data_IF_381105599449
#
_entry.id   IF_381105599449
#
_cell.length_a   1.000
_cell.length_b   1.000
_cell.length_c   1.000
_cell.angle_alpha   90.00
_cell.angle_beta   90.00
_cell.angle_gamma   90.00
#
_symmetry.space_group_name_H-M   'P 1'
#
loop_
_entity.id
_entity.type
_entity.pdbx_description
1 polymer ?
#
# COMPACT_ATOMS: atom_id res chain seq x y z
N UNK A 1 -23.55 39.38 -44.42
CA UNK A 1 -23.43 38.28 -43.12
C UNK A 1 -22.83 37.21 -43.48
N UNK A 2 -21.35 36.98 -42.56
CA UNK A 2 -20.72 35.69 -42.86
C UNK A 2 -20.84 34.99 -41.55
N UNK A 3 -21.64 34.14 -41.23
CA UNK A 3 -21.85 33.05 -40.45
C UNK A 3 -20.60 32.35 -40.10
N UNK A 4 -19.91 33.01 -38.90
CA UNK A 4 -18.93 32.03 -38.31
C UNK A 4 -19.73 30.72 -37.83
N UNK A 5 -19.12 29.77 -38.87
CA UNK A 5 -19.11 28.06 -38.51
C UNK A 5 -17.85 28.01 -37.39
N UNK A 6 -19.06 27.80 -35.95
CA UNK A 6 -17.94 27.25 -35.17
C UNK A 6 -17.72 25.97 -35.41
N UNK A 7 -16.17 25.91 -35.74
CA UNK A 7 -15.80 23.98 -35.62
C UNK A 7 -15.92 23.33 -34.28
N UNK A 8 -17.30 22.34 -34.45
CA UNK A 8 -17.06 21.55 -33.30
C UNK A 8 -15.98 21.14 -33.17
N UNK A 9 -15.83 21.24 -31.75
CA UNK A 9 -13.82 21.14 -31.18
C UNK A 9 -14.90 19.04 -30.44
N UNK A 10 -14.03 18.46 -31.20
CA UNK A 10 -14.37 17.26 -30.73
C UNK A 10 -13.82 16.97 -29.17
N UNK A 11 -14.74 15.93 -28.70
CA UNK A 11 -15.00 15.64 -27.19
C UNK A 11 -13.27 15.11 -26.85
N UNK A 12 -12.44 14.55 -27.53
CA UNK A 12 -10.80 14.35 -27.39
C UNK A 12 -10.02 15.42 -27.47
N UNK A 13 -10.27 16.71 -28.41
CA UNK A 13 -9.84 17.90 -28.52
C UNK A 13 -9.79 18.59 -27.22
N UNK A 14 -10.99 18.27 -26.43
CA UNK A 14 -11.58 19.20 -25.39
C UNK A 14 -10.95 18.40 -24.30
N UNK A 15 -10.88 17.06 -24.46
CA UNK A 15 -10.18 16.38 -22.84
C UNK A 15 -8.12 16.70 -23.20
N UNK A 16 -7.51 16.93 -24.23
CA UNK A 16 -6.23 16.94 -24.52
C UNK A 16 -6.15 18.56 -24.14
N UNK A 17 -7.20 19.40 -24.09
CA UNK A 17 -6.92 21.18 -23.79
C UNK A 17 -7.03 20.90 -21.92
N UNK A 18 -7.90 19.92 -21.58
CA UNK A 18 -7.79 20.08 -20.26
C UNK A 18 -7.15 19.52 -19.43
N UNK A 19 -6.42 18.32 -20.18
CA UNK A 19 -5.06 17.39 -19.57
C UNK A 19 -3.50 18.32 -19.30
N UNK A 20 -3.43 19.18 -20.51
CA UNK A 20 -2.71 20.10 -20.46
C UNK A 20 -2.62 21.20 -19.64
N UNK A 21 -3.92 21.76 -19.16
CA UNK A 21 -4.06 22.70 -18.46
C UNK A 21 -3.99 22.19 -17.08
N UNK A 22 -4.83 21.28 -16.69
CA UNK A 22 -4.65 20.52 -15.13
C UNK A 22 -3.27 20.16 -14.88
N UNK A 23 -2.53 19.63 -15.80
CA UNK A 23 -0.60 19.34 -16.14
C UNK A 23 -0.12 20.71 -15.31
N UNK A 24 -0.56 21.80 -16.08
CA UNK A 24 0.21 23.27 -15.68
C UNK A 24 -0.24 23.48 -14.16
N UNK A 25 -1.69 23.40 -14.15
CA UNK A 25 -1.47 23.61 -12.51
C UNK A 25 -1.13 22.87 -11.54
N UNK A 26 -1.29 21.61 -12.03
CA UNK A 26 -0.39 20.64 -11.21
C UNK A 26 1.09 20.79 -11.07
N UNK A 27 1.39 21.27 -12.24
CA UNK A 27 3.29 21.91 -11.99
C UNK A 27 3.20 23.37 -10.85
N UNK A 28 2.34 23.82 -11.46
CA UNK A 28 2.66 24.94 -10.91
C UNK A 28 2.30 25.49 -9.12
N UNK A 29 1.46 24.50 -8.89
CA UNK A 29 1.70 23.76 -7.04
C UNK A 29 2.69 23.11 -6.68
N UNK A 30 3.63 22.68 -7.46
CA UNK A 30 4.68 22.00 -7.76
C UNK A 30 4.77 20.58 -7.14
N UNK A 31 3.67 19.61 -8.33
CA UNK A 31 3.18 18.60 -8.36
C UNK A 31 4.41 18.06 -9.57
N UNK A 32 5.01 16.81 -9.49
CA UNK A 32 5.61 16.46 -10.43
C UNK A 32 5.32 15.09 -11.00
N UNK A 33 4.62 14.79 -11.74
CA UNK A 33 3.51 13.17 -12.30
C UNK A 33 4.62 12.77 -13.15
N UNK A 34 4.39 11.62 -13.51
CA UNK A 34 5.13 11.19 -14.73
C UNK A 34 4.43 11.45 -16.21
N UNK A 35 4.96 11.36 -17.21
CA UNK A 35 4.75 11.96 -18.57
C UNK A 35 2.87 10.84 -18.57
N UNK A 36 1.76 10.97 -18.49
CA UNK A 36 0.73 10.16 -18.41
C UNK A 36 -0.04 10.19 -19.34
N UNK A 37 -0.58 9.35 -20.18
CA UNK A 37 -1.25 8.60 -21.29
C UNK A 37 -2.46 8.36 -20.73
N UNK A 38 -3.42 9.00 -21.21
CA UNK A 38 -5.29 8.95 -20.82
C UNK A 38 -5.79 8.06 -22.05
N UNK A 39 -6.35 7.03 -21.72
CA UNK A 39 -6.63 6.30 -22.46
C UNK A 39 -8.52 6.26 -22.12
N UNK A 40 -9.57 6.36 -23.42
CA UNK A 40 -10.62 6.72 -23.25
C UNK A 40 -11.48 5.25 -23.18
N UNK A 41 -11.93 4.84 -22.51
CA UNK A 41 -12.37 3.43 -22.41
C UNK A 41 -14.13 3.24 -21.97
N UNK A 42 -14.67 2.57 -22.50
CA UNK A 42 -15.88 2.59 -22.34
C UNK A 42 -16.68 1.61 -21.08
N UNK A 43 -17.62 0.95 -20.51
CA UNK A 43 -17.82 0.94 -18.86
C UNK A 43 -17.26 -0.57 -19.05
N UNK A 44 -17.61 -1.57 -20.32
CA UNK A 44 -17.53 -2.91 -20.28
C UNK A 44 -15.76 -3.16 -20.49
N UNK A 45 -15.26 -1.85 -21.02
CA UNK A 45 -13.52 -2.47 -21.32
C UNK A 45 -12.92 -2.02 -19.88
N UNK A 46 -13.44 -0.89 -19.24
CA UNK A 46 -13.21 -0.48 -17.77
C UNK A 46 -13.27 -2.03 -17.00
N UNK A 47 -14.11 -2.38 -17.15
CA UNK A 47 -14.09 -3.81 -16.13
C UNK A 47 -13.02 -4.47 -16.30
N UNK A 48 -13.06 -5.14 -18.07
CA UNK A 48 -12.37 -5.73 -18.48
C UNK A 48 -10.51 -5.12 -17.84
N UNK A 49 -10.44 -4.56 -17.82
CA UNK A 49 -9.17 -3.93 -17.69
C UNK A 49 -8.76 -4.01 -16.04
N UNK A 50 -9.74 -3.41 -15.51
CA UNK A 50 -9.70 -3.92 -13.83
C UNK A 50 -9.89 -5.17 -13.30
N UNK A 51 -10.57 -5.77 -13.87
CA UNK A 51 -10.59 -7.42 -13.66
C UNK A 51 -8.97 -7.84 -13.74
N UNK A 52 -7.72 -7.31 -14.92
CA UNK A 52 -6.97 -7.73 -14.37
C UNK A 52 -5.77 -6.75 -13.77
N UNK A 53 -6.42 -6.26 -12.88
CA UNK A 53 -5.91 -5.28 -12.40
C UNK A 53 -5.27 -3.83 -12.83
N UNK A 54 -5.47 -3.94 -14.18
CA UNK A 54 -4.43 -2.10 -14.87
C UNK A 54 -4.63 -2.78 -16.10
N UNK A 55 -4.28 -4.17 -16.28
CA UNK A 55 -3.00 -4.03 -17.42
C UNK A 55 -4.54 -4.85 -18.44
N UNK A 56 -4.08 -4.35 -20.02
CA UNK A 56 -4.37 -4.61 -21.04
C UNK A 56 -4.37 -6.24 -21.22
N UNK A 57 -3.49 -6.78 -21.38
CA UNK A 57 -2.79 -7.91 -21.64
C UNK A 57 -1.70 -8.42 -19.96
N UNK A 58 -3.04 -10.09 -19.86
CA UNK A 58 -2.32 -10.56 -18.86
C UNK A 58 -2.55 -12.17 -19.29
N UNK A 59 -1.97 -13.11 -18.28
CA UNK A 59 -2.28 -14.30 -18.78
C UNK A 59 -3.82 -14.92 -18.04
N UNK A 60 -4.27 -15.69 -19.06
CA UNK A 60 -5.00 -15.88 -18.86
C UNK A 60 -5.66 -16.91 -17.28
N UNK A 61 -6.92 -17.00 -16.81
CA UNK A 61 -7.62 -17.36 -15.62
C UNK A 61 -8.58 -16.91 -14.79
N UNK A 62 -9.28 -18.12 -14.44
CA UNK A 62 -10.23 -17.99 -14.16
C UNK A 62 -10.97 -16.93 -13.09
N UNK A 63 -10.10 -16.85 -12.29
CA UNK A 63 -9.93 -15.76 -11.52
C UNK A 63 -10.23 -15.02 -11.78
N UNK A 64 -10.28 -13.84 -13.15
CA UNK A 64 -9.97 -12.64 -13.26
C UNK A 64 -11.50 -12.44 -14.13
N UNK A 65 -12.07 -13.72 -14.52
CA UNK A 65 -13.51 -13.98 -15.50
C UNK A 65 -14.10 -13.85 -13.86
N UNK A 66 -14.20 -14.26 -12.80
CA UNK A 66 -15.20 -13.98 -11.68
C UNK A 66 -14.91 -12.24 -11.08
N UNK A 67 -13.92 -11.84 -10.86
CA UNK A 67 -13.57 -10.37 -10.83
C UNK A 67 -14.16 -9.61 -11.70
N UNK A 68 -14.20 -9.59 -13.16
CA UNK A 68 -14.85 -9.34 -13.68
C UNK A 68 -16.87 -9.33 -13.68
N UNK A 69 -17.36 -10.78 -13.48
CA UNK A 69 -18.42 -10.77 -13.27
C UNK A 69 -19.11 -9.85 -11.68
N UNK A 70 -18.25 -9.59 -10.90
CA UNK A 70 -18.99 -8.75 -9.68
C UNK A 70 -18.29 -7.65 -10.21
N UNK A 71 -17.63 -7.24 -10.82
CA UNK A 71 -17.21 -5.62 -10.97
C UNK A 71 -18.46 -5.05 -12.27
N UNK A 72 -18.77 -6.36 -13.01
CA UNK A 72 -19.68 -5.52 -14.07
C UNK A 72 -21.26 -5.94 -13.51
N UNK A 73 -21.76 -6.68 -12.62
CA UNK A 73 -22.90 -6.96 -11.12
C UNK A 73 -23.39 -5.69 -10.40
N UNK A 74 -21.89 -5.44 -9.87
CA UNK A 74 -21.68 -4.66 -8.79
C UNK A 74 -21.97 -2.59 -9.21
N UNK A 75 -21.72 -2.88 -10.81
CA UNK A 75 -21.92 -1.39 -11.67
C UNK A 75 -23.47 -1.30 -12.02
N UNK A 76 -23.79 -2.58 -12.45
CA UNK A 76 -25.18 -2.58 -13.42
C UNK A 76 -26.86 -2.42 -12.11
N UNK A 77 -26.01 -2.90 -11.12
CA UNK A 77 -27.23 -2.51 -9.55
C UNK A 77 -26.60 -0.79 -8.93
N UNK A 78 -25.51 -0.49 -9.51
CA UNK A 78 -25.27 0.41 -8.84
C UNK A 78 -24.88 0.78 -6.75
N UNK A 79 -23.70 -0.44 -6.88
CA UNK A 79 -23.14 -0.44 -5.77
C UNK A 79 -21.31 -0.15 -5.89
N UNK A 80 -21.26 -0.18 -7.46
CA UNK A 80 -19.78 0.32 -7.34
C UNK A 80 -19.57 0.92 -8.80
N UNK A 81 -18.78 2.44 -8.85
CA UNK A 81 -17.94 2.88 -10.01
C UNK A 81 -17.01 2.71 -9.54
N UNK A 82 -16.22 2.92 -10.41
CA UNK A 82 -14.93 3.16 -11.14
C UNK A 82 -14.42 4.32 -11.81
N UNK A 83 -13.97 5.21 -11.13
CA UNK A 83 -13.65 6.42 -11.83
C UNK A 83 -12.79 6.85 -12.60
N UNK A 84 -11.88 5.73 -12.17
CA UNK A 84 -10.26 5.90 -13.29
C UNK A 84 -9.59 4.88 -12.73
N UNK A 85 -8.75 4.36 -13.40
CA UNK A 85 -7.69 3.23 -13.44
C UNK A 85 -6.22 3.96 -13.81
N UNK A 86 -5.20 3.82 -12.39
CA UNK A 86 -4.16 4.28 -12.92
C UNK A 86 -2.92 3.13 -12.59
N UNK A 87 -1.82 2.74 -14.06
CA UNK A 87 -1.08 1.97 -13.49
C UNK A 87 0.25 2.85 -13.32
N UNK A 88 0.70 2.48 -12.36
CA UNK A 88 2.70 3.15 -11.60
C UNK A 88 3.18 2.61 -12.80
N UNK A 89 3.15 3.37 -14.16
CA UNK A 89 4.32 3.17 -15.19
C UNK A 89 4.95 4.06 -14.99
N UNK A 90 5.89 4.07 -16.19
CA UNK A 90 6.88 5.44 -16.82
C UNK A 90 6.79 4.95 -18.54
N UNK A 91 6.13 5.34 -19.18
CA UNK A 91 5.21 6.69 -18.96
C UNK A 91 3.75 5.70 -17.73
N UNK A 92 3.12 6.83 -17.45
CA UNK A 92 2.23 6.30 -16.37
C UNK A 92 0.57 6.26 -17.18
N UNK A 93 -0.04 5.19 -17.02
CA UNK A 93 -1.19 4.77 -17.87
C UNK A 93 -2.27 4.93 -17.08
N UNK A 94 -3.52 5.93 -17.40
CA UNK A 94 -4.84 6.30 -17.11
C UNK A 94 -6.00 5.70 -17.83
N UNK A 95 -6.79 5.44 -17.43
CA UNK A 95 -8.11 5.12 -18.03
C UNK A 95 -9.20 6.03 -17.44
N UNK A 96 -10.09 6.25 -18.50
CA UNK A 96 -10.85 7.44 -18.46
C UNK A 96 -12.30 7.02 -19.23
N UNK A 97 -13.21 7.11 -18.34
CA UNK A 97 -14.96 6.36 -19.16
C UNK A 97 -15.15 7.51 -19.98
N UNK A 98 -15.47 6.88 -20.96
CA UNK A 98 -16.08 7.86 -22.36
C UNK A 98 -17.52 8.80 -22.09
N UNK A 99 -18.51 7.82 -20.97
CA UNK A 99 -19.47 8.43 -20.32
C UNK A 99 -19.63 9.45 -19.58
N UNK A 100 -18.25 10.08 -18.87
CA UNK A 100 -18.71 11.03 -17.76
C UNK A 100 -18.81 11.96 -19.00
N UNK A 101 -19.18 13.19 -17.58
CA UNK A 101 -19.44 14.37 -18.14
C UNK A 101 -17.73 15.47 -18.30
N UNK A 102 -17.72 16.54 -18.81
CA UNK A 102 -16.74 17.37 -18.43
C UNK A 102 -15.85 17.72 -17.66
N UNK A 103 -16.48 18.45 -16.39
CA UNK A 103 -16.01 18.14 -15.18
C UNK A 103 -15.85 16.93 -14.46
N UNK A 104 -16.52 15.86 -14.68
CA UNK A 104 -15.86 14.40 -13.94
C UNK A 104 -14.34 14.26 -14.42
N UNK A 105 -14.44 14.52 -16.05
CA UNK A 105 -13.16 14.12 -16.81
C UNK A 105 -11.81 14.87 -16.49
N UNK A 106 -12.26 16.36 -15.98
CA UNK A 106 -11.04 17.54 -15.43
C UNK A 106 -10.70 16.68 -14.19
N UNK A 107 -11.62 16.31 -12.86
CA UNK A 107 -11.76 16.20 -11.53
C UNK A 107 -10.86 14.44 -12.11
N UNK A 108 -10.80 13.53 -12.49
CA UNK A 108 -10.56 12.52 -12.61
C UNK A 108 -9.10 12.65 -13.29
N UNK A 109 -8.84 13.91 -14.76
CA UNK A 109 -7.38 14.25 -14.74
C UNK A 109 -6.07 15.05 -14.08
N UNK A 110 -7.14 15.49 -12.60
CA UNK A 110 -6.33 16.37 -11.53
C UNK A 110 -6.06 14.81 -10.80
N UNK A 111 -7.09 13.99 -10.32
CA UNK A 111 -6.72 13.15 -8.88
C UNK A 111 -5.40 12.18 -9.82
N UNK A 112 -5.70 11.65 -11.28
CA UNK A 112 -4.67 10.66 -11.77
C UNK A 112 -3.13 11.81 -12.09
N UNK A 113 -3.45 12.82 -11.76
CA UNK A 113 -1.91 14.09 -11.62
C UNK A 113 -1.41 13.56 -10.63
N UNK A 114 -2.46 13.76 -8.70
CA UNK A 114 -1.77 13.09 -8.09
C UNK A 114 -1.39 12.26 -7.51
N UNK A 115 -2.59 10.61 -8.10
CA UNK A 115 -1.60 9.60 -7.97
C UNK A 115 -0.28 9.33 -8.81
N UNK A 116 0.63 10.21 -10.05
CA UNK A 116 1.31 10.06 -10.61
C UNK A 116 2.14 10.87 -9.82
N UNK A 117 2.03 11.43 -8.94
CA UNK A 117 3.11 12.24 -8.28
C UNK A 117 3.23 11.45 -6.99
N UNK A 118 2.33 11.29 -6.59
CA UNK A 118 2.51 10.12 -5.29
C UNK A 118 3.45 8.90 -5.54
N UNK A 119 3.67 8.09 -6.71
CA UNK A 119 4.33 7.13 -7.58
C UNK A 119 5.60 7.37 -7.42
N UNK A 120 5.70 9.07 -8.09
CA UNK A 120 7.32 8.99 -8.44
C UNK A 120 7.66 9.62 -7.00
N UNK A 121 7.55 10.29 -6.46
CA UNK A 121 7.83 10.84 -5.29
C UNK A 121 7.60 9.86 -3.53
N UNK A 122 7.05 9.00 -3.80
CA UNK A 122 7.20 8.18 -2.60
C UNK A 122 7.84 7.39 -2.21
N UNK A 123 9.13 7.14 -1.07
CA UNK A 123 9.81 5.73 -0.87
C UNK A 123 9.39 4.56 -0.68
N UNK A 124 8.02 4.54 -0.79
CA UNK A 124 7.05 3.10 -1.05
C UNK A 124 7.52 2.37 -2.20
N UNK A 125 7.40 3.36 -3.47
CA UNK A 125 7.20 3.10 -5.15
C UNK A 125 8.63 3.10 -5.23
N UNK A 126 10.10 3.58 -4.81
CA UNK A 126 11.15 3.57 -5.28
C UNK A 126 11.57 2.22 -5.97
N UNK A 127 11.21 0.84 -5.38
CA UNK A 127 11.47 -0.59 -5.88
C UNK A 127 10.64 -1.09 -6.77
N UNK A 128 9.56 -0.43 -7.23
CA UNK A 128 8.36 -0.72 -8.64
C UNK A 128 9.09 -1.14 -9.28
N UNK A 129 8.71 -1.94 -10.06
CA UNK A 129 9.15 -2.29 -11.63
C UNK A 129 8.25 -0.72 -12.42
N UNK A 130 9.06 0.15 -13.39
CA UNK A 130 8.57 1.01 -13.78
C UNK A 130 8.02 0.58 -15.40
N UNK A 131 8.14 -0.50 -15.70
CA UNK A 131 7.75 -0.88 -17.31
C UNK A 131 7.08 -2.13 -16.87
N UNK A 132 6.33 -2.50 -15.92
CA UNK A 132 4.94 -3.58 -15.28
C UNK A 132 4.31 -3.89 -16.50
N UNK A 133 3.80 -2.97 -17.61
CA UNK A 133 2.91 -3.31 -18.41
C UNK A 133 4.29 -4.40 -19.63
N UNK A 134 5.25 -4.30 -19.62
CA UNK A 134 5.97 -4.80 -20.61
C UNK A 134 6.11 -5.78 -19.92
N UNK A 135 6.36 -6.16 -18.34
CA UNK A 135 6.90 -7.11 -17.93
C UNK A 135 5.34 -8.69 -18.02
N UNK A 136 4.39 -7.54 -17.31
CA UNK A 136 2.93 -8.74 -17.13
C UNK A 136 3.18 -9.21 -18.32
N UNK A 137 3.12 -8.46 -19.80
CA UNK A 137 2.86 -8.88 -21.03
C UNK A 137 3.80 -10.45 -21.30
N UNK A 138 5.06 -10.08 -20.69
CA UNK A 138 5.93 -11.33 -20.56
C UNK A 138 5.68 -11.98 -19.72
N UNK A 139 5.34 -11.82 -18.75
CA UNK A 139 4.26 -13.29 -17.84
C UNK A 139 3.32 -13.88 -18.34
N UNK A 140 2.61 -13.23 -19.01
CA UNK A 140 1.59 -13.97 -19.99
C UNK A 140 1.97 -14.56 -21.13
N UNK A 141 3.49 -14.53 -21.70
CA UNK A 141 3.95 -15.30 -22.67
C UNK A 141 4.54 -16.51 -22.08
N UNK A 142 5.13 -15.94 -20.62
CA UNK A 142 6.11 -17.21 -20.23
C UNK A 142 4.79 -18.24 -19.79
N UNK A 143 3.77 -18.02 -19.15
CA UNK A 143 2.69 -18.57 -18.77
C UNK A 143 2.10 -19.91 -19.83
N UNK A 144 2.21 -19.04 -21.04
CA UNK A 144 1.47 -19.91 -22.26
C UNK A 144 2.43 -20.66 -22.88
N UNK A 145 3.75 -20.58 -22.68
CA UNK A 145 4.84 -21.35 -23.01
C UNK A 145 4.73 -22.99 -22.22
N UNK A 146 4.32 -22.52 -21.25
CA UNK A 146 4.23 -23.61 -19.93
C UNK A 146 2.81 -24.54 -20.08
N UNK A 147 1.84 -23.84 -20.50
CA UNK A 147 0.68 -24.14 -20.83
C UNK A 147 0.40 -25.16 -22.14
N UNK A 148 1.55 -24.61 -23.22
CA UNK A 148 1.69 -25.80 -24.67
C UNK A 148 2.42 -26.99 -24.46
N UNK A 149 3.28 -26.81 -22.99
CA UNK A 149 4.50 -27.85 -23.05
C UNK A 149 3.64 -28.66 -22.07
N UNK A 150 3.21 -28.31 -20.93
CA UNK A 150 2.92 -28.98 -19.77
C UNK A 150 1.29 -29.44 -19.50
N UNK A 151 0.58 -29.05 -20.58
CA UNK A 151 -0.86 -28.90 -20.60
C UNK A 151 -2.03 -27.54 -19.76
N UNK A 152 -2.89 -27.27 -19.92
CA UNK A 152 -3.33 -26.19 -19.52
C UNK A 152 -3.80 -26.92 -17.67
N UNK A 153 -4.45 -28.04 -17.69
CA UNK A 153 -4.49 -28.40 -16.32
C UNK A 153 -4.36 -28.05 -15.26
N UNK A 154 -2.94 -28.84 -15.23
CA UNK A 154 -1.36 -28.46 -14.44
C UNK A 154 -0.99 -27.53 -14.36
N UNK A 155 -0.69 -26.74 -15.30
CA UNK A 155 -0.57 -24.72 -15.24
C UNK A 155 -1.11 -24.21 -14.13
N UNK A 156 -2.60 -24.77 -14.98
CA UNK A 156 -3.91 -23.65 -13.64
C UNK A 156 -3.82 -24.18 -12.34
N UNK A 157 -3.77 -25.61 -11.84
CA UNK A 157 -3.92 -26.10 -10.72
C UNK A 157 -2.74 -25.62 -9.98
N UNK A 158 -0.98 -25.69 -10.96
CA UNK A 158 -0.02 -25.13 -9.78
C UNK A 158 -0.42 -23.58 -9.59
N UNK A 159 -0.52 -22.72 -10.52
CA UNK A 159 -1.06 -21.40 -10.54
C UNK A 159 -1.83 -21.10 -9.40
N UNK A 160 -2.95 -21.75 -9.29
CA UNK A 160 -4.44 -21.64 -8.24
C UNK A 160 -3.57 -21.77 -7.31
N UNK A 161 -2.56 -22.73 -6.98
CA UNK A 161 -2.08 -23.06 -5.74
C UNK A 161 -0.91 -21.87 -5.20
N UNK A 162 -0.30 -21.33 -6.42
CA UNK A 162 0.54 -20.14 -6.35
C UNK A 162 -0.03 -18.83 -6.03
N UNK A 163 -1.20 -18.41 -6.22
CA UNK A 163 -1.76 -17.31 -6.33
C UNK A 163 -2.48 -17.54 -4.72
N UNK A 164 -2.95 -18.46 -4.29
CA UNK A 164 -3.12 -18.75 -2.93
C UNK A 164 -1.92 -17.88 -1.79
N UNK A 165 -0.98 -18.18 -2.28
CA UNK A 165 -0.06 -17.99 -1.32
C UNK A 165 0.51 -15.90 -2.08
N UNK A 166 -0.13 -15.38 -2.70
CA UNK A 166 0.28 -14.05 -2.87
C UNK A 166 0.48 -13.42 -1.86
N UNK A 167 0.17 -13.04 -0.97
CA UNK A 167 -0.28 -12.65 0.46
C UNK A 167 1.09 -12.93 1.21
N UNK A 168 1.64 -13.57 0.70
CA UNK A 168 2.46 -14.40 1.72
C UNK A 168 4.14 -13.98 1.77
N UNK A 169 4.25 -12.97 1.47
CA UNK A 169 5.34 -12.27 1.03
C UNK A 169 5.75 -11.37 1.95
N UNK A 170 7.08 -11.33 2.19
CA UNK A 170 7.64 -10.27 3.39
C UNK A 170 7.98 -8.81 2.44
N UNK A 171 6.58 -7.54 2.41
CA UNK A 171 6.97 -6.60 2.14
C UNK A 171 8.37 -5.40 2.06
N UNK A 172 8.74 -5.90 3.74
CA UNK A 172 10.42 -4.78 3.80
C UNK A 172 11.12 -5.81 3.49
N UNK A 173 11.21 -6.95 2.92
CA UNK A 173 12.57 -7.36 2.54
C UNK A 173 13.39 -6.46 1.76
N UNK A 174 12.24 -6.24 0.70
CA UNK A 174 12.94 -4.82 -0.57
C UNK A 174 13.73 -4.01 -0.19
N UNK A 175 13.50 -3.50 1.38
CA UNK A 175 13.83 -2.05 1.21
C UNK A 175 14.74 -2.26 2.95
N UNK A 176 15.45 -3.97 3.09
CA UNK A 176 16.57 -4.27 3.94
C UNK A 176 17.41 -4.92 2.84
N UNK A 177 18.84 -4.00 2.40
CA UNK A 177 19.68 -4.51 2.22
C UNK A 177 20.73 -5.31 2.46
N UNK A 178 20.82 -6.09 4.26
CA UNK A 178 21.35 -6.62 4.39
C UNK A 178 20.66 -8.93 4.61
N UNK A 179 19.39 -9.23 3.86
CA UNK A 179 19.66 -10.34 3.28
C UNK A 179 20.79 -10.84 2.57
N UNK A 180 22.00 -11.28 3.19
CA UNK A 180 23.13 -11.77 2.19
C UNK A 180 21.77 -13.07 1.98
N UNK A 181 22.28 -13.68 0.72
CA UNK A 181 22.32 -14.77 0.41
C UNK A 181 23.11 -16.04 0.91
N UNK A 182 22.58 -16.34 2.27
CA UNK A 182 23.19 -17.50 2.92
C UNK A 182 22.75 -18.63 2.05
N UNK A 183 23.86 -18.91 1.04
CA UNK A 183 23.95 -20.08 -0.03
C UNK A 183 24.14 -20.98 1.75
N UNK A 184 22.94 -21.97 1.83
CA UNK A 184 23.15 -22.57 3.20
C UNK A 184 24.53 -24.13 2.30
N UNK A 185 25.35 -23.66 2.48
CA UNK A 185 26.31 -24.72 2.03
C UNK A 185 26.21 -25.68 3.44
N UNK A 186 26.19 -27.11 3.79
CA UNK A 186 26.06 -28.32 4.89
C UNK A 186 27.49 -28.11 4.57
N UNK A 187 28.08 -27.23 5.73
CA UNK A 187 29.57 -27.53 5.73
C UNK A 187 29.81 -28.43 7.14
N UNK A 188 30.53 -29.21 7.36
CA UNK A 188 30.45 -30.01 8.44
C UNK A 188 31.11 -29.29 9.58
N UNK A 189 30.91 -30.11 10.94
CA UNK A 189 30.97 -29.41 12.11
C UNK A 189 32.20 -28.53 12.35
N UNK A 190 32.15 -27.38 12.43
CA UNK A 190 33.35 -26.52 12.83
C UNK A 190 32.99 -26.94 14.65
N UNK A 191 34.00 -27.01 15.25
CA UNK A 191 34.14 -27.00 16.72
C UNK A 191 33.69 -25.55 17.34
N UNK A 192 32.69 -25.85 18.08
CA UNK A 192 31.46 -24.64 18.87
C UNK A 192 32.63 -23.52 19.29
N UNK A 193 32.16 -22.44 19.08
CA UNK A 193 32.72 -21.24 19.38
C UNK A 193 33.15 -21.21 21.40
N UNK A 194 34.15 -21.50 22.16
CA UNK A 194 34.05 -21.11 23.47
C UNK A 194 33.51 -20.11 24.21
N UNK A 195 33.18 -20.87 25.66
CA UNK A 195 32.69 -19.12 26.76
C UNK A 195 32.95 -18.26 26.34
N UNK A 196 32.41 -17.20 26.21
CA UNK A 196 33.15 -15.84 25.81
C UNK A 196 33.20 -15.33 27.31
N UNK A 197 34.61 -15.69 27.99
CA UNK A 197 34.82 -14.95 29.05
C UNK A 197 34.76 -13.23 28.99
N UNK A 198 34.60 -12.28 30.24
CA UNK A 198 35.42 -10.81 29.82
C UNK A 198 36.72 -10.86 30.76
N UNK A 199 37.84 -10.06 30.19
CA UNK A 199 39.37 -9.94 30.14
C UNK A 199 39.24 -9.73 31.66
N UNK A 200 39.46 -10.56 32.65
CA UNK A 200 40.04 -9.91 33.57
C UNK A 200 41.40 -9.52 34.01
N UNK A 201 41.93 -8.07 34.65
CA UNK A 201 43.37 -8.03 34.91
C UNK A 201 43.98 -8.39 35.57
N UNK A 202 43.49 -9.12 36.58
CA UNK A 202 44.10 -10.20 37.57
C UNK A 202 43.13 -11.35 37.89
N UNK A 203 43.78 -12.13 38.25
CA UNK A 203 43.22 -13.67 38.48
C UNK A 203 42.00 -13.69 39.72
N UNK A 204 42.42 -13.14 41.17
CA UNK A 204 41.26 -12.98 41.89
C UNK A 204 40.01 -12.19 41.31
N UNK A 205 40.01 -11.54 40.34
CA UNK A 205 38.48 -10.41 39.70
C UNK A 205 37.88 -11.62 38.82
N UNK A 206 38.70 -12.85 38.57
CA UNK A 206 37.91 -13.43 37.41
C UNK A 206 36.59 -14.34 37.96
N UNK A 207 36.53 -14.53 39.17
CA UNK A 207 35.30 -14.86 39.88
C UNK A 207 33.74 -13.98 40.41
N UNK A 208 34.71 -12.74 40.11
CA UNK A 208 33.64 -11.27 40.50
C UNK A 208 33.49 -10.82 39.48
N UNK A 209 34.20 -10.64 38.10
CA UNK A 209 33.72 -10.06 36.75
C UNK A 209 33.42 -11.14 36.10
N UNK A 210 33.18 -12.46 36.22
CA UNK A 210 32.61 -13.72 35.20
C UNK A 210 31.32 -14.61 36.68
N UNK A 211 31.09 -14.47 37.32
CA UNK A 211 30.14 -15.47 38.34
C UNK A 211 29.61 -15.96 37.53
N UNK A 212 29.40 -17.10 38.53
CA UNK A 212 28.63 -18.37 37.75
C UNK A 212 27.56 -18.24 36.95
N UNK A 213 26.51 -17.59 37.69
CA UNK A 213 25.55 -17.02 37.10
C UNK A 213 25.35 -16.37 35.57
N UNK A 214 26.68 -15.47 35.35
CA UNK A 214 26.64 -14.77 34.24
C UNK A 214 27.20 -16.33 33.49
N UNK A 215 28.35 -16.89 33.83
CA UNK A 215 28.60 -18.07 33.22
C UNK A 215 27.82 -19.05 32.50
N UNK A 216 27.26 -19.66 33.45
CA UNK A 216 25.42 -20.21 33.04
C UNK A 216 24.55 -20.01 32.03
N UNK A 217 24.15 -18.52 32.08
CA UNK A 217 23.56 -17.65 31.16
C UNK A 217 24.23 -17.70 29.66
N UNK A 218 25.69 -17.87 29.66
CA UNK A 218 26.51 -17.51 28.45
C UNK A 218 26.36 -18.53 27.87
N UNK A 219 26.70 -20.19 28.52
CA UNK A 219 26.36 -21.34 28.17
C UNK A 219 25.23 -21.84 27.65
N UNK A 220 23.84 -20.93 28.36
CA UNK A 220 22.59 -21.28 28.28
C UNK A 220 21.95 -20.74 26.67
N UNK A 221 23.21 -19.28 26.44
CA UNK A 221 22.53 -18.64 25.33
C UNK A 221 23.43 -19.28 23.93
N UNK A 222 24.63 -20.02 24.30
CA UNK A 222 25.81 -20.77 23.02
C UNK A 222 24.78 -22.25 22.59
N UNK A 223 23.78 -22.79 23.90
CA UNK A 223 23.30 -23.79 23.53
C UNK A 223 22.08 -23.48 22.70
N UNK A 224 21.29 -22.78 22.74
CA UNK A 224 19.86 -22.12 22.00
C UNK A 224 20.35 -21.36 20.77
N UNK A 225 21.96 -20.91 20.98
CA UNK A 225 22.65 -20.73 19.67
C UNK A 225 22.93 -21.46 18.70
N UNK A 226 22.94 -22.47 19.22
CA UNK A 226 23.17 -24.01 18.39
C UNK A 226 22.32 -24.88 18.07
N UNK A 227 21.30 -24.61 18.55
CA UNK A 227 20.25 -24.96 18.44
C UNK A 227 19.10 -24.62 17.76
N UNK A 228 19.48 -23.29 17.39
CA UNK A 228 18.99 -22.12 16.49
C UNK A 228 19.64 -22.11 15.13
N UNK A 229 20.92 -22.67 15.08
CA UNK A 229 21.76 -22.87 13.80
C UNK A 229 21.49 -24.53 13.69
N UNK A 230 20.88 -25.23 14.32
CA UNK A 230 20.41 -26.38 14.06
C UNK A 230 18.68 -26.36 13.03
N UNK A 231 18.00 -25.39 13.72
CA UNK A 231 17.05 -25.12 12.50
C UNK A 231 17.04 -24.71 11.32
N UNK A 232 16.18 -25.36 10.30
CA UNK A 232 16.10 -24.51 8.80
C UNK A 232 14.96 -24.21 8.44
N UNK A 233 14.69 -23.01 8.50
CA UNK A 233 15.44 -21.64 8.71
C UNK A 233 16.05 -21.99 10.27
N UNK A 234 16.80 -20.61 9.96
CA UNK A 234 17.43 -20.36 11.19
C UNK A 234 16.95 -19.13 11.88
N UNK A 235 15.72 -18.79 11.15
CA UNK A 235 15.10 -17.39 11.56
C UNK A 235 13.85 -17.81 10.45
N UNK A 236 12.59 -17.93 11.65
CA UNK A 236 11.33 -18.04 10.69
C UNK A 236 11.16 -17.01 9.60
N UNK A 237 11.28 -17.24 8.74
CA UNK A 237 10.97 -16.92 7.57
C UNK A 237 9.03 -16.35 7.44
N UNK A 238 9.35 -15.28 6.96
CA UNK A 238 7.73 -14.39 6.18
C UNK A 238 7.81 -14.44 4.76
N UNK A 239 8.66 -15.02 3.83
CA UNK A 239 8.32 -14.68 2.65
C UNK A 239 8.40 -15.88 2.49
N UNK A 240 6.40 -16.82 1.82
CA UNK A 240 6.84 -18.07 2.22
C UNK A 240 7.11 -18.52 0.10
N UNK A 241 6.85 -17.34 -0.72
CA UNK A 241 6.64 -18.01 -2.00
C UNK A 241 8.61 -17.77 -2.48
N UNK A 242 9.40 -16.87 -1.45
CA UNK A 242 10.78 -16.80 -1.95
C UNK A 242 11.26 -18.18 -1.40
N UNK A 243 11.20 -18.45 -0.31
CA UNK A 243 11.61 -19.48 0.28
C UNK A 243 11.11 -20.79 -0.82
N UNK A 244 9.80 -21.41 -0.68
CA UNK A 244 9.55 -22.03 -2.02
C UNK A 244 10.51 -22.57 -3.26
N UNK A 245 10.65 -20.73 -3.95
CA UNK A 245 11.47 -20.75 -5.18
C UNK A 245 12.55 -21.30 -5.16
N UNK A 246 13.41 -21.08 -3.56
CA UNK A 246 14.93 -21.73 -3.35
C UNK A 246 15.02 -23.02 -2.98
N UNK A 247 14.34 -23.24 -1.79
CA UNK A 247 14.29 -24.81 -1.18
C UNK A 247 13.87 -25.75 -1.58
N UNK A 248 12.38 -25.79 -2.11
CA UNK A 248 11.38 -26.36 -2.26
C UNK A 248 11.32 -27.29 -3.77
N UNK A 249 11.45 -29.08 -3.98
CA UNK A 249 11.96 -29.55 -5.19
C UNK A 249 10.76 -29.66 -6.24
N UNK A 250 11.42 -28.24 -6.69
CA UNK A 250 10.34 -28.08 -7.69
C UNK A 250 10.80 -27.99 -9.24
N UNK A 251 9.98 -28.68 -9.95
CA UNK A 251 10.37 -28.13 -11.76
C UNK A 251 10.77 -26.82 -11.75
N UNK A 252 11.34 -26.54 -12.97
CA UNK A 252 11.84 -25.15 -13.60
C UNK A 252 10.88 -24.29 -13.66
N UNK A 253 9.43 -24.66 -14.62
CA UNK A 253 8.68 -24.53 -15.22
C UNK A 253 7.55 -23.82 -13.31
N UNK A 254 7.36 -24.62 -12.75
CA UNK A 254 6.96 -24.42 -11.21
C UNK A 254 7.57 -23.34 -10.68
N UNK A 255 8.85 -23.23 -10.38
CA UNK A 255 9.53 -22.08 -9.88
C UNK A 255 9.13 -20.74 -11.34
N UNK A 256 9.45 -20.96 -11.83
CA UNK A 256 8.93 -19.97 -12.93
C UNK A 256 7.56 -18.81 -12.35
N UNK A 257 6.51 -20.10 -12.66
CA UNK A 257 5.37 -19.35 -12.02
C UNK A 257 5.36 -18.92 -10.34
N UNK A 258 6.16 -19.27 -9.80
CA UNK A 258 6.06 -19.13 -7.99
C UNK A 258 6.83 -17.35 -8.29
N UNK A 259 7.88 -17.26 -8.95
CA UNK A 259 8.56 -16.13 -9.72
C UNK A 259 7.63 -14.90 -9.90
N UNK A 260 7.06 -15.32 -10.82
CA UNK A 260 5.95 -14.39 -11.75
C UNK A 260 4.68 -13.70 -10.42
N UNK A 261 4.26 -15.16 -9.45
CA UNK A 261 3.41 -14.34 -8.85
C UNK A 261 3.90 -13.35 -7.90
N UNK A 262 5.05 -14.01 -6.84
CA UNK A 262 5.95 -12.72 -6.56
C UNK A 262 6.10 -11.42 -6.57
N UNK A 263 6.60 -11.00 -8.18
CA UNK A 263 7.34 -10.51 -8.44
C UNK A 263 5.30 -9.45 -9.03
N UNK A 264 4.77 -10.26 -9.50
CA UNK A 264 3.10 -9.31 -9.24
C UNK A 264 2.51 -8.66 -7.68
N UNK A 265 3.13 -9.88 -7.19
CA UNK A 265 2.73 -9.53 -5.58
C UNK A 265 3.09 -8.29 -4.90
N UNK A 266 4.89 -7.70 -5.58
CA UNK A 266 5.76 -6.73 -5.15
C UNK A 266 5.59 -6.00 -5.46
N UNK A 267 4.79 -5.64 -6.82
CA UNK A 267 4.86 -4.69 -7.59
C UNK A 267 3.45 -3.98 -6.95
N UNK A 268 2.20 -4.85 -6.20
CA UNK A 268 1.38 -4.05 -6.13
C UNK A 268 1.06 -3.68 -4.52
N UNK A 269 2.10 -4.31 -3.58
CA UNK A 269 1.99 -3.98 -2.83
C UNK A 269 2.28 -2.79 -1.97
N UNK A 270 3.14 -1.70 -2.74
CA UNK A 270 3.48 -0.37 -2.18
C UNK A 270 1.57 0.41 -2.38
N UNK A 271 0.81 0.13 -3.12
CA UNK A 271 -0.59 0.53 -3.66
C UNK A 271 -1.19 0.17 -2.44
N UNK A 272 -1.37 -1.42 -1.80
CA UNK A 272 -1.72 -1.12 -0.33
C UNK A 272 -1.27 -0.69 0.64
N UNK A 273 -0.13 -0.40 0.92
CA UNK A 273 0.92 0.40 1.91
C UNK A 273 0.30 1.31 2.34
N UNK A 274 0.06 2.25 1.11
CA UNK A 274 0.01 3.62 0.89
C UNK A 274 -1.40 3.96 0.61
N UNK A 275 -2.52 2.71 1.03
CA UNK A 275 -3.98 3.31 0.13
C UNK A 275 -4.45 4.64 0.74
N UNK A 276 -4.46 4.85 1.81
CA UNK A 276 -5.13 6.17 2.62
C UNK A 276 -4.35 7.37 2.02
N UNK A 277 -2.95 7.26 2.14
CA UNK A 277 -2.07 8.82 1.76
C UNK A 277 -2.32 8.55 0.35
N UNK A 278 -2.20 7.81 -0.76
CA UNK A 278 -2.50 7.84 -2.22
C UNK A 278 -3.79 8.45 -2.53
N UNK A 279 -4.45 7.82 -2.04
CA UNK A 279 -5.96 8.39 -1.99
C UNK A 279 -6.62 9.78 -1.70
N UNK A 280 -6.13 9.88 -0.55
CA UNK A 280 -6.50 11.08 0.19
C UNK A 280 -5.06 12.11 -0.42
N UNK A 281 -4.40 11.90 -1.09
CA UNK A 281 -3.25 13.05 -1.85
C UNK A 281 -4.50 13.25 -2.96
N UNK A 282 -4.40 12.42 -3.71
CA UNK A 282 -4.89 12.79 -5.07
C UNK A 282 -6.12 13.35 -4.74
N UNK A 283 -7.30 13.01 -3.94
CA UNK A 283 -8.18 13.82 -3.71
C UNK A 283 -8.03 15.53 -2.99
N UNK A 284 -7.16 15.68 -1.98
CA UNK A 284 -6.56 16.69 -1.92
C UNK A 284 -5.55 17.82 -3.07
N UNK A 285 -5.69 17.29 -3.85
CA UNK A 285 -4.84 17.91 -5.18
C UNK A 285 -6.00 17.93 -6.35
N UNK A 286 -6.77 17.07 -6.38
CA UNK A 286 -8.39 17.30 -7.56
C UNK A 286 -8.62 18.53 -6.86
N UNK A 287 -9.19 18.58 -5.47
CA UNK A 287 -9.69 19.68 -5.04
C UNK A 287 -9.52 20.96 -5.32
N UNK A 288 -8.51 21.05 -4.66
CA UNK A 288 -7.49 22.31 -4.45
C UNK A 288 -7.37 22.96 -6.23
N UNK A 289 -7.35 21.75 -7.23
CA UNK A 289 -6.50 22.29 -8.50
C UNK A 289 -8.34 22.79 -9.05
N UNK A 290 -8.97 21.58 -8.65
CA UNK A 290 -10.22 22.25 -9.41
C UNK A 290 -11.08 23.67 -8.62
N UNK A 291 -11.26 23.37 -7.55
CA UNK A 291 -11.66 24.65 -6.80
C UNK A 291 -10.90 25.92 -6.83
N UNK A 292 -9.60 25.79 -7.30
CA UNK A 292 -9.19 27.00 -7.38
C UNK A 292 -8.57 27.97 -8.62
N UNK A 293 -8.79 26.75 -9.60
CA UNK A 293 -8.08 26.76 -10.92
C UNK A 293 -9.05 26.45 -12.26
N UNK A 294 -9.48 25.02 -12.14
CA UNK A 294 -9.83 24.33 -13.26
C UNK A 294 -11.30 24.38 -13.71
N UNK A 295 -12.29 24.70 -12.14
CA UNK A 295 -13.60 24.40 -12.34
C UNK A 295 -14.11 25.63 -13.13
N UNK A 296 -15.28 25.46 -13.47
CA UNK A 296 -15.90 26.89 -14.19
C UNK A 296 -17.17 27.33 -13.69
N UNK A 297 -17.50 28.13 -13.46
CA UNK A 297 -18.69 28.57 -12.86
C UNK A 297 -19.98 27.90 -12.26
N UNK A 298 -20.48 27.32 -14.31
CA UNK A 298 -21.62 26.05 -13.75
C UNK A 298 -21.16 24.97 -13.58
N UNK A 299 -20.03 24.26 -13.07
CA UNK A 299 -19.80 23.31 -12.97
C UNK A 299 -19.78 22.89 -11.68
N UNK A 300 -19.99 23.76 -10.59
CA UNK A 300 -19.74 23.98 -9.39
C UNK A 300 -20.38 23.06 -8.66
N UNK A 301 -21.88 22.87 -8.93
CA UNK A 301 -22.94 21.69 -8.15
C UNK A 301 -22.40 20.32 -8.69
N UNK A 302 -22.06 19.94 -9.99
CA UNK A 302 -21.83 18.92 -10.80
C UNK A 302 -20.45 18.44 -9.92
N UNK A 303 -19.55 19.07 -9.73
CA UNK A 303 -18.26 18.79 -8.83
C UNK A 303 -18.46 18.26 -7.56
N UNK A 304 -19.76 19.28 -6.96
CA UNK A 304 -19.43 19.15 -5.76
C UNK A 304 -20.62 18.03 -4.87
N UNK A 305 -21.46 17.47 -6.00
CA UNK A 305 -22.25 16.35 -5.78
C UNK A 305 -21.38 15.62 -5.84
N UNK A 306 -20.36 14.89 -7.24
CA UNK A 306 -19.52 13.69 -7.35
C UNK A 306 -18.37 13.77 -6.43
N UNK A 307 -17.87 14.69 -5.78
CA UNK A 307 -16.75 14.68 -4.90
C UNK A 307 -17.30 14.65 -3.52
N UNK A 308 -18.60 14.66 -3.64
CA UNK A 308 -19.13 14.42 -2.03
C UNK A 308 -19.70 13.09 -1.83
N UNK A 309 -19.92 12.27 -3.01
CA UNK A 309 -20.37 11.10 -3.41
C UNK A 309 -19.44 10.18 -3.10
N UNK A 310 -17.89 10.37 -3.82
CA UNK A 310 -16.52 9.66 -3.57
C UNK A 310 -16.14 9.88 -1.63
N UNK A 311 -16.67 10.91 -1.26
CA UNK A 311 -16.05 11.21 -0.17
C UNK A 311 -17.08 10.89 1.31
N UNK A 312 -18.13 9.95 0.85
CA UNK A 312 -19.18 9.36 1.42
C UNK A 312 -18.74 8.68 2.80
N UNK A 313 -18.95 8.61 3.56
CA UNK A 313 -18.61 7.30 4.56
C UNK A 313 -20.15 6.76 5.53
N UNK A 314 -20.11 5.62 4.98
CA UNK A 314 -21.00 4.55 6.21
C UNK A 314 -20.39 4.58 7.56
N UNK A 315 -21.79 5.08 8.34
CA UNK A 315 -20.97 4.37 9.67
C UNK A 315 -20.52 3.48 10.05
N UNK A 316 -19.52 3.47 10.56
CA UNK A 316 -18.54 2.15 11.11
C UNK A 316 -18.05 1.13 9.81
N UNK A 317 -17.89 2.08 8.81
CA UNK A 317 -17.05 2.18 7.66
C UNK A 317 -15.75 3.19 7.93
N UNK A 318 -14.59 3.13 7.27
CA UNK A 318 -13.63 4.28 7.42
C UNK A 318 -13.50 3.91 5.37
N UNK A 319 -13.58 5.80 5.27
CA UNK A 319 -13.33 6.00 3.67
C UNK A 319 -11.89 5.78 3.89
N UNK A 320 -10.91 5.52 3.09
CA UNK A 320 -9.74 6.20 2.76
C UNK A 320 -9.43 7.79 2.23
N UNK A 321 -10.47 7.91 1.06
CA UNK A 321 -10.64 8.98 0.79
C UNK A 321 -10.35 10.81 1.69
N UNK A 322 -11.71 9.59 2.52
CA UNK A 322 -12.36 10.55 2.92
C UNK A 322 -11.10 10.71 4.58
N UNK A 323 -10.68 9.79 4.92
CA UNK A 323 -9.52 10.08 6.28
C UNK A 323 -8.48 10.68 5.55
N UNK A 324 -7.77 10.36 4.43
CA UNK A 324 -6.63 10.31 3.43
C UNK A 324 -6.76 12.00 3.24
N UNK A 325 -7.75 12.39 2.91
CA UNK A 325 -7.66 14.04 2.32
C UNK A 325 -7.91 14.99 3.46
N UNK A 326 -8.62 14.76 4.73
CA UNK A 326 -8.82 15.36 5.80
C UNK A 326 -7.35 15.51 6.64
N UNK A 327 -6.86 14.38 6.58
CA UNK A 327 -5.69 14.22 7.45
C UNK A 327 -4.30 15.00 6.24
N UNK A 328 -4.54 15.11 5.42
CA UNK A 328 -3.52 16.03 4.26
C UNK A 328 -3.50 17.67 4.56
N UNK A 329 -4.83 17.42 5.23
CA UNK A 329 -5.75 19.46 5.25
C UNK A 329 -5.57 19.91 6.50
N UNK A 330 -5.44 18.84 7.67
CA UNK A 330 -5.09 18.87 9.33
C UNK A 330 -3.02 19.66 8.86
N UNK A 331 -2.55 18.49 8.17
CA UNK A 331 -1.22 18.32 8.53
C UNK A 331 -0.63 20.24 8.08
N UNK A 332 -1.02 20.14 6.57
CA UNK A 332 -0.96 21.43 6.11
C UNK A 332 -1.38 23.08 7.35
N UNK A 333 -2.94 22.68 7.59
CA UNK A 333 -3.21 23.46 8.49
C UNK A 333 -2.75 23.69 9.85
N UNK A 334 -1.88 22.85 10.32
CA UNK A 334 -1.36 22.57 11.91
C UNK A 334 0.16 23.16 11.69
N UNK A 335 0.68 22.70 10.56
CA UNK A 335 2.20 23.53 10.12
C UNK A 335 1.91 25.09 9.43
N UNK A 336 1.14 25.47 9.08
CA UNK A 336 0.90 27.05 8.83
C UNK A 336 0.86 27.44 9.70
N UNK A 337 0.10 27.32 11.08
CA UNK A 337 -0.55 27.60 12.51
C UNK A 337 0.16 27.50 13.51
N UNK A 338 1.07 26.55 13.30
CA UNK A 338 2.35 25.99 14.23
C UNK A 338 1.73 25.50 15.60
N UNK A 339 0.98 24.45 15.16
CA UNK A 339 0.14 24.19 15.99
C UNK A 339 0.69 22.44 15.98
N UNK A 340 2.10 22.16 16.44
CA UNK A 340 3.28 21.21 16.60
C UNK A 340 4.18 21.56 17.88
N UNK A 341 4.67 20.48 18.47
CA UNK A 341 5.78 20.88 19.47
C UNK A 341 5.55 20.72 20.33
N UNK A 342 6.46 20.68 21.26
CA UNK A 342 6.54 20.47 22.67
C UNK A 342 5.11 21.63 23.37
N UNK A 343 5.14 23.04 23.04
CA UNK A 343 4.75 24.15 23.45
C UNK A 343 2.96 24.16 23.27
N UNK A 344 2.37 23.21 21.99
CA UNK A 344 1.24 23.18 21.27
C UNK A 344 0.80 22.42 22.70
N UNK A 345 1.31 20.99 22.34
CA UNK A 345 1.27 20.02 23.31
C UNK A 345 0.60 19.98 24.79
N UNK A 346 1.74 20.68 25.40
CA UNK A 346 1.71 20.86 26.64
C UNK A 346 0.51 22.13 27.08
N UNK A 347 0.16 22.84 26.29
CA UNK A 347 -1.27 23.83 26.45
C UNK A 347 -2.15 23.33 26.91
N UNK A 348 -3.05 23.58 27.98
CA UNK A 348 -4.07 22.81 28.45
C UNK A 348 -4.75 23.86 28.56
N UNK A 349 -4.77 25.12 28.31
CA UNK A 349 -5.93 25.84 27.63
C UNK A 349 -6.80 25.93 26.65
N UNK A 350 -8.19 25.56 26.05
CA UNK A 350 -8.47 25.35 24.93
C UNK A 350 -8.66 26.59 23.91
N UNK A 351 -8.80 27.90 24.76
CA UNK A 351 -9.70 29.05 24.50
C UNK A 351 -7.63 29.50 23.51
N UNK A 352 -6.47 28.98 23.93
CA UNK A 352 -5.34 29.53 23.60
C UNK A 352 -5.32 28.76 22.39
N UNK A 353 -5.58 27.40 22.26
CA UNK A 353 -5.32 26.57 21.42
C UNK A 353 -5.97 26.57 20.52
N UNK A 354 -7.29 27.03 20.71
CA UNK A 354 -7.91 27.17 19.44
C UNK A 354 -7.51 28.44 18.64
N UNK A 355 -7.26 30.03 19.25
CA UNK A 355 -6.39 31.02 18.40
C UNK A 355 -4.95 30.84 18.45
N UNK A 356 -4.55 29.57 18.35
CA UNK A 356 -2.99 29.42 17.96
C UNK A 356 -2.95 29.66 16.52
N UNK A 357 -2.09 30.64 16.36
CA UNK A 357 -1.69 31.15 14.98
C UNK A 357 -0.46 31.68 14.82
N UNK A 358 0.69 30.98 15.04
CA UNK A 358 2.32 31.24 14.80
C UNK A 358 2.32 31.71 13.21
N UNK A 359 1.43 31.82 12.23
CA UNK A 359 1.42 32.21 11.09
C UNK A 359 3.08 31.80 10.08
N UNK A 360 3.39 30.54 10.68
CA UNK A 360 4.47 30.50 10.38
C UNK A 360 4.70 29.74 8.75
N UNK A 361 3.41 29.44 8.08
CA UNK A 361 3.21 29.33 6.80
C UNK A 361 4.00 27.83 6.22
N UNK A 362 4.41 26.95 7.03
CA UNK A 362 5.64 25.82 6.98
C UNK A 362 4.53 24.49 6.25
N UNK A 363 2.88 24.76 6.19
CA UNK A 363 2.20 23.70 5.93
C UNK A 363 2.59 22.84 4.41
N UNK A 364 2.32 23.82 3.58
CA UNK A 364 3.25 23.19 1.94
C UNK A 364 4.09 22.17 2.29
N UNK A 365 5.23 22.42 2.89
CA UNK A 365 6.80 22.13 3.12
C UNK A 365 6.63 20.43 3.24
N UNK A 366 5.54 21.03 4.96
CA UNK A 366 5.35 19.60 5.39
C UNK A 366 4.80 18.23 5.01
N UNK A 367 3.38 18.67 3.78
CA UNK A 367 3.21 17.59 3.22
C UNK A 367 3.64 17.19 2.08
N UNK A 368 4.72 18.09 1.62
CA UNK A 368 5.51 17.30 0.68
C UNK A 368 6.66 16.46 1.29
N UNK A 369 7.60 17.00 2.33
CA UNK A 369 7.80 15.73 3.31
C UNK A 369 7.32 14.79 3.32
N UNK A 370 6.05 14.69 4.08
CA UNK A 370 5.27 13.33 4.51
C UNK A 370 5.27 12.60 3.63
N UNK A 371 4.25 13.30 2.44
CA UNK A 371 4.56 12.37 0.88
C UNK A 371 5.15 11.72 0.76
N UNK A 372 6.61 12.12 1.47
CA UNK A 372 7.95 11.38 0.31
C UNK A 372 8.21 10.20 0.83
N UNK A 373 8.29 10.09 2.87
CA UNK A 373 8.99 9.29 3.33
C UNK A 373 8.01 8.25 3.86
N UNK A 374 6.71 8.60 4.24
CA UNK A 374 5.45 7.90 5.29
C UNK A 374 4.72 6.50 4.23
N UNK A 375 4.41 5.73 4.83
CA UNK A 375 3.18 4.78 4.63
C UNK A 375 1.37 5.22 5.52
N UNK A 376 0.84 4.41 5.43
CA UNK A 376 -0.66 4.76 5.93
C UNK A 376 -0.04 4.19 7.56
N UNK A 377 0.84 3.06 7.64
CA UNK A 377 0.62 3.19 9.17
C UNK A 377 1.48 4.12 9.89
N UNK A 378 2.76 4.53 9.46
CA UNK A 378 3.65 5.44 10.04
C UNK A 378 2.84 7.08 9.87
N UNK A 379 1.78 7.25 8.64
CA UNK A 379 1.06 8.26 8.68
C UNK A 379 -0.24 8.47 9.61
N UNK A 380 -0.67 7.27 10.34
CA UNK A 380 -1.89 7.73 11.16
C UNK A 380 -1.41 7.40 12.55
N UNK A 381 -0.03 6.75 12.48
CA UNK A 381 0.45 7.21 14.18
C UNK A 381 1.29 8.40 13.88
N UNK A 382 1.77 9.03 13.50
CA UNK A 382 2.28 10.15 13.50
C UNK A 382 1.12 11.60 13.80
N UNK A 383 0.05 11.44 12.45
CA UNK A 383 -0.94 12.61 12.60
C UNK A 383 -2.22 12.13 12.80
N UNK A 384 -2.60 11.34 13.37
CA UNK A 384 -4.39 11.00 13.73
C UNK A 384 -4.01 11.22 15.35
N UNK A 385 -4.53 12.69 15.42
CA UNK A 385 -4.74 13.03 16.35
C UNK A 385 -5.99 12.89 17.60
N UNK A 386 -5.75 13.39 18.62
CA UNK A 386 -7.72 12.86 19.87
C UNK A 386 -8.52 14.43 19.07
N UNK A 387 -7.74 15.66 19.04
CA UNK A 387 -8.79 16.64 18.32
C UNK A 387 -9.29 16.24 16.97
N UNK A 388 -8.40 15.59 16.02
CA UNK A 388 -8.70 15.40 14.95
C UNK A 388 -9.79 14.64 14.70
N UNK A 389 -9.56 13.24 15.51
CA UNK A 389 -10.78 12.21 15.87
C UNK A 389 -11.87 12.96 16.26
N UNK A 390 -11.91 13.73 17.71
CA UNK A 390 -13.07 14.76 17.57
C UNK A 390 -13.86 15.58 16.73
N UNK A 391 -12.63 16.11 15.96
CA UNK A 391 -13.49 17.35 14.95
C UNK A 391 -13.94 16.40 13.87
N UNK A 392 -13.59 15.13 13.36
CA UNK A 392 -13.77 14.65 12.30
C UNK A 392 -14.78 13.29 12.80
N UNK A 393 -15.63 13.41 14.18
CA UNK A 393 -16.57 12.46 14.50
C UNK A 393 -16.46 11.22 14.82
N UNK A 394 -14.88 11.18 14.58
CA UNK A 394 -14.52 9.26 14.57
C UNK A 394 -14.92 8.38 16.00
N UNK A 395 -15.67 7.82 15.47
CA UNK A 395 -16.28 6.95 16.96
C UNK A 395 -15.92 5.45 16.99
N UNK A 396 -15.43 4.76 17.51
CA UNK A 396 -15.48 2.96 17.99
C UNK A 396 -16.87 2.77 17.94
N UNK A 397 -17.03 1.74 17.50
CA UNK A 397 -18.62 0.85 17.64
C UNK A 397 -18.24 -0.36 18.42
N UNK A 398 -18.87 -0.45 18.89
CA UNK A 398 -18.43 -2.20 19.71
C UNK A 398 -20.08 -2.82 19.57
N UNK A 399 -19.70 -3.60 19.14
CA UNK A 399 -20.98 -4.80 19.79
C UNK A 399 -21.61 -5.14 20.53
N UNK A 400 -22.11 -4.83 21.08
CA UNK A 400 -22.93 -5.49 22.38
C UNK A 400 -23.62 -6.53 22.68
N UNK A 401 -23.13 -7.67 22.81
CA UNK A 401 -24.24 -8.59 22.83
C UNK A 401 -25.04 -9.07 23.75
N UNK A 402 -25.59 -8.14 24.14
CA UNK A 402 -27.04 -8.68 25.13
C UNK A 402 -27.89 -7.55 24.35
N UNK A 403 -27.58 -6.49 23.48
CA UNK A 403 -28.59 -5.40 22.84
C UNK A 403 -28.61 -5.83 21.30
N UNK A 404 -27.34 -7.10 21.01
CA UNK A 404 -27.25 -6.91 19.52
C UNK A 404 -27.56 -5.74 18.61
N UNK A 405 -27.13 -4.89 18.98
CA UNK A 405 -26.75 -3.12 18.52
C UNK A 405 -25.06 -2.93 18.60
N UNK A 406 -24.87 -2.62 17.43
CA UNK A 406 -23.44 -1.59 17.74
C UNK A 406 -23.97 -0.09 18.51
N UNK A 407 -23.06 0.09 19.72
CA UNK A 407 -23.12 1.06 20.75
C UNK A 407 -21.76 1.63 20.53
N UNK A 408 -21.73 3.37 20.36
CA UNK A 408 -20.48 3.53 20.87
C UNK A 408 -19.65 3.42 22.13
N UNK A 409 -18.50 2.83 21.77
CA UNK A 409 -17.93 1.99 23.01
C UNK A 409 -17.36 2.41 23.63
N UNK A 410 -16.27 3.91 23.86
CA UNK A 410 -15.87 4.99 24.73
C UNK A 410 -15.44 5.67 23.17
N UNK A 411 -15.05 7.11 23.80
CA UNK A 411 -14.17 8.55 22.81
C UNK A 411 -12.25 7.98 23.28
N UNK A 412 -12.46 6.45 23.43
CA UNK A 412 -10.80 6.33 23.85
C UNK A 412 -9.96 6.31 22.76
N UNK A 413 -9.31 7.33 22.47
CA UNK A 413 -8.50 7.79 21.29
C UNK A 413 -7.55 6.99 20.96
N UNK A 414 -6.58 5.82 22.23
CA UNK A 414 -6.06 5.18 21.93
C UNK A 414 -6.41 4.28 21.52
N UNK A 415 -7.06 3.74 22.12
CA UNK A 415 -8.05 2.48 21.07
C UNK A 415 -8.84 2.17 19.89
N UNK A 416 -8.90 3.54 19.71
CA UNK A 416 -9.65 3.75 18.20
C UNK A 416 -8.10 3.65 17.42
N UNK A 417 -7.14 4.31 17.85
CA UNK A 417 -5.66 4.51 16.92
C UNK A 417 -5.06 2.98 16.75
N UNK A 418 -5.09 2.39 18.05
CA UNK A 418 -4.81 0.69 17.76
C UNK A 418 -5.31 0.22 17.12
N UNK A 419 -6.53 0.43 17.30
CA UNK A 419 -7.50 -0.56 16.09
C UNK A 419 -7.31 -0.24 15.19
N UNK A 420 -7.06 0.77 14.45
CA UNK A 420 -6.96 1.14 12.84
C UNK A 420 -5.71 0.80 12.59
N UNK A 421 -4.69 0.82 13.55
CA UNK A 421 -3.23 0.55 13.08
C UNK A 421 -2.82 -1.23 12.57
N UNK A 422 -3.66 -1.48 13.60
CA UNK A 422 -3.67 -3.11 13.76
C UNK A 422 -4.55 -3.59 12.33
N UNK A 423 -5.35 -2.90 11.91
CA UNK A 423 -6.30 -3.29 10.61
C UNK A 423 -5.42 -3.30 9.23
N UNK A 424 -4.00 -2.16 9.87
CA UNK A 424 -3.51 -1.97 8.47
C UNK A 424 -2.23 -2.78 8.43
N UNK A 425 -1.71 -3.22 10.06
CA UNK A 425 -0.51 -4.03 10.05
C UNK A 425 -0.95 -5.09 8.71
N UNK A 426 0.11 -5.70 8.39
CA UNK A 426 -0.12 -6.77 7.03
C UNK A 426 -1.05 -6.50 6.17
N UNK A 427 -1.49 -5.40 6.06
CA UNK A 427 -2.68 -5.00 4.88
C UNK A 427 -3.94 -5.57 5.41
N UNK A 428 -3.96 -6.19 7.14
CA UNK A 428 -5.11 -6.63 7.38
C UNK A 428 -4.86 -8.77 7.57
N UNK A 429 -4.07 -8.63 6.71
CA UNK A 429 -3.86 -10.70 6.47
C UNK A 429 -3.07 -11.03 7.90
N UNK A 430 -3.02 -12.33 8.14
CA UNK A 430 -2.61 -13.14 9.16
C UNK A 430 -1.37 -13.36 8.59
N UNK A 431 -0.27 -12.66 9.71
CA UNK A 431 1.06 -13.44 9.61
C UNK A 431 1.73 -14.56 9.95
N UNK A 432 1.58 -15.38 8.77
CA UNK A 432 2.21 -16.53 8.92
C UNK A 432 3.54 -16.66 8.47
N UNK A 433 4.43 -17.54 9.24
CA UNK A 433 5.84 -17.64 9.14
C UNK A 433 6.62 -19.40 9.01
N UNK A 434 7.21 -19.48 8.18
CA UNK A 434 7.78 -20.61 7.84
C UNK A 434 8.83 -20.71 9.36
N UNK A 435 8.06 -21.86 10.24
CA UNK A 435 9.34 -22.03 11.51
C UNK A 435 10.00 -22.92 11.74
N UNK A 436 9.61 -24.02 10.64
CA UNK A 436 10.66 -25.04 10.24
C UNK A 436 10.34 -25.83 8.76
N UNK A 437 11.69 -25.61 7.77
CA UNK A 437 11.13 -26.08 6.73
C UNK A 437 11.56 -27.60 6.50
N UNK A 438 11.73 -28.16 7.24
CA UNK A 438 11.71 -30.00 7.21
C UNK A 438 11.57 -30.26 8.37
N UNK A 439 10.25 -30.33 8.97
CA UNK A 439 9.35 -30.72 9.71
C UNK A 439 9.28 -32.00 10.29
N UNK A 440 10.07 -32.72 11.46
CA UNK A 440 10.32 -33.82 11.50
C UNK A 440 10.79 -34.86 10.52
N UNK A 441 11.94 -34.42 9.98
CA UNK A 441 12.39 -35.15 8.72
C UNK A 441 11.28 -35.40 7.97
N UNK A 442 10.77 -35.19 7.58
CA UNK A 442 8.92 -35.71 6.56
C UNK A 442 9.10 -34.53 5.18
N UNK A 443 10.05 -33.52 5.28
CA UNK A 443 9.88 -33.05 4.04
C UNK A 443 8.74 -32.16 3.87
N UNK A 444 7.97 -31.56 5.22
CA UNK A 444 6.66 -30.92 5.46
C UNK A 444 7.50 -29.76 6.12
N UNK A 445 6.70 -28.81 5.65
CA UNK A 445 6.87 -27.02 6.12
C UNK A 445 5.87 -26.91 7.83
N UNK A 446 6.44 -26.90 8.50
CA UNK A 446 5.93 -26.14 9.48
C UNK A 446 5.40 -24.45 9.60
N UNK A 447 4.58 -24.55 9.37
CA UNK A 447 3.64 -22.55 9.26
C UNK A 447 3.39 -22.70 10.72
N UNK A 448 3.70 -21.33 11.16
CA UNK A 448 3.48 -21.01 11.98
C UNK A 448 2.44 -19.53 12.01
N UNK A 449 0.98 -19.42 12.45
CA UNK A 449 0.05 -18.40 12.50
C UNK A 449 0.69 -17.12 13.77
N UNK A 450 1.32 -16.06 13.68
CA UNK A 450 1.39 -15.30 14.71
C UNK A 450 0.53 -14.24 14.46
N UNK A 451 -0.43 -14.80 15.95
CA UNK A 451 -1.72 -13.87 16.78
C UNK A 451 -0.28 -12.69 17.12
N UNK A 452 -1.00 -11.73 16.71
CA UNK A 452 -0.67 -10.31 17.79
C UNK A 452 -1.48 -9.77 18.54
#
# INVERSE_FOLDING_TARGET
MRGTQKKIVSQADQLRRAQDEILKYAHAYGLQPFRTVFELVSHDEMNEIASYGGFPTRYPHWRFGMEYEELQKGYSWGLQKIYELVINNDPCYAYLMKSNMMVDQKMVIAHVYGHSDFFRNNMWFSQTNRRMIDEIANHGTRLRRHVERYGQENVEAFLDAALSLESLIDYHSVYSPHRRRARYEFTEEQEGPGVHKLKAQKGYMDRFINPPEFMDAQRKKIEDQLQKKKRFPEEPTKDILEFLIEYAPLDTWQRDILSIVREEAYYFAPQALTKIMNEGWATYWHAKIMTEKALKEGEVVDFADHHSATLGMRPGAINPYKLGVELWRSIEERWNKGQFGREYDECDDLVAKRAWDQKLGQGREKIFEVRRIYNDITFIDDFLTKEFCIQHKLFVYKHNSQSNRYEIADRDFEAIKRSLLFRLTNMGHPVIVIQEGNFRNRAELLLKHRHE
#
